data_IF_399550741918
#
_entry.id   IF_399550741918
#
_cell.length_a   1.000
_cell.length_b   1.000
_cell.length_c   1.000
_cell.angle_alpha   90.00
_cell.angle_beta   90.00
_cell.angle_gamma   90.00
#
_symmetry.space_group_name_H-M   'P 1'
#
loop_
_entity.id
_entity.type
_entity.pdbx_description
1 polymer ?
#
# COMPACT_ATOMS: atom_id res chain seq x y z
N UNK A 1 -10.43 -11.83 -17.65
CA UNK A 1 -9.70 -11.40 -16.27
C UNK A 1 -10.79 -11.25 -15.08
N UNK A 2 -10.17 -11.79 -13.54
CA UNK A 2 -11.41 -12.17 -12.75
C UNK A 2 -11.26 -10.54 -11.70
N UNK A 3 -10.75 -9.36 -12.60
CA UNK A 3 -10.82 -8.16 -11.77
C UNK A 3 -11.66 -6.98 -12.11
N UNK A 4 -12.49 -6.42 -11.48
CA UNK A 4 -13.00 -5.01 -12.25
C UNK A 4 -11.96 -3.99 -12.63
N UNK A 5 -12.76 -3.15 -13.55
CA UNK A 5 -12.02 -2.44 -13.76
C UNK A 5 -11.92 -0.93 -13.33
N UNK A 6 -11.25 0.10 -13.37
CA UNK A 6 -10.97 1.22 -12.98
C UNK A 6 -12.35 2.20 -12.57
N UNK A 7 -13.01 2.15 -14.22
CA UNK A 7 -14.66 2.36 -14.26
C UNK A 7 -15.57 2.07 -13.60
N UNK A 8 -15.60 0.65 -13.79
CA UNK A 8 -16.87 -0.14 -12.77
C UNK A 8 -16.55 0.09 -11.29
N UNK A 9 -15.27 0.38 -11.03
CA UNK A 9 -15.41 0.34 -9.50
C UNK A 9 -15.42 1.95 -8.82
N UNK A 10 -15.13 2.79 -9.68
CA UNK A 10 -15.46 3.95 -9.76
C UNK A 10 -16.90 4.34 -9.41
N UNK A 11 -17.73 4.10 -10.30
CA UNK A 11 -18.74 3.58 -10.65
C UNK A 11 -19.65 3.30 -9.82
N UNK A 12 -19.25 1.80 -9.00
CA UNK A 12 -20.01 1.18 -7.82
C UNK A 12 -19.73 2.19 -6.72
N UNK A 13 -18.44 3.17 -6.10
CA UNK A 13 -18.52 3.71 -5.62
C UNK A 13 -19.02 4.82 -4.93
N UNK A 14 -19.29 5.21 -6.32
CA UNK A 14 -20.24 6.64 -6.70
C UNK A 14 -21.53 6.46 -6.19
N UNK A 15 -21.79 5.14 -6.76
CA UNK A 15 -23.27 4.58 -6.45
C UNK A 15 -24.02 4.71 -5.04
N UNK A 16 -23.04 3.94 -3.98
CA UNK A 16 -22.66 3.85 -2.76
C UNK A 16 -23.25 5.48 -2.42
N UNK A 17 -22.26 6.21 -2.58
CA UNK A 17 -21.90 7.38 -1.86
C UNK A 17 -23.46 7.90 -2.08
N UNK A 18 -23.73 7.85 -3.46
CA UNK A 18 -25.62 8.06 -3.53
C UNK A 18 -26.40 7.51 -2.88
N UNK A 19 -26.12 6.80 -2.33
CA UNK A 19 -27.40 5.78 -1.62
C UNK A 19 -27.38 6.21 0.14
N UNK A 20 -25.84 6.57 0.65
CA UNK A 20 -25.44 7.14 1.89
C UNK A 20 -25.57 8.51 2.52
N UNK A 21 -24.95 9.09 1.42
CA UNK A 21 -25.18 10.77 1.68
C UNK A 21 -26.11 11.42 1.17
N UNK A 22 -26.94 12.41 1.83
CA UNK A 22 -28.05 13.15 1.53
C UNK A 22 -27.40 13.79 0.63
N UNK A 23 -28.68 13.61 -0.24
CA UNK A 23 -28.20 15.03 -1.97
C UNK A 23 -28.05 16.55 -1.49
N UNK A 24 -28.66 16.75 -0.68
CA UNK A 24 -28.08 18.16 -0.38
C UNK A 24 -27.05 18.54 -0.06
N UNK A 25 -26.17 17.26 1.10
CA UNK A 25 -24.63 17.68 1.01
C UNK A 25 -23.77 16.85 -0.01
N UNK A 26 -24.34 16.42 -0.83
CA UNK A 26 -23.71 16.21 -2.25
C UNK A 26 -23.78 17.33 -3.10
N UNK A 27 -24.48 18.14 -2.79
CA UNK A 27 -24.68 19.86 -3.64
C UNK A 27 -25.57 19.24 -5.36
N UNK A 28 -24.93 19.99 -6.06
CA UNK A 28 -25.54 20.56 -7.31
C UNK A 28 -24.49 19.12 -8.51
N UNK A 29 -25.29 19.38 -9.69
CA UNK A 29 -24.38 18.15 -10.72
C UNK A 29 -22.68 18.71 -10.68
N UNK A 30 -22.30 20.08 -10.93
CA UNK A 30 -21.35 20.50 -11.39
C UNK A 30 -20.42 19.57 -9.75
N UNK A 31 -20.89 19.79 -8.52
CA UNK A 31 -20.28 19.09 -7.70
C UNK A 31 -20.20 17.47 -7.62
N UNK A 32 -21.58 16.93 -8.07
CA UNK A 32 -21.34 15.50 -8.82
C UNK A 32 -20.58 15.04 -9.75
N UNK A 33 -20.02 15.85 -10.60
CA UNK A 33 -19.09 15.35 -12.10
C UNK A 33 -18.00 15.96 -11.30
N UNK A 34 -17.55 16.75 -10.63
CA UNK A 34 -16.28 16.72 -9.87
C UNK A 34 -15.63 15.90 -9.06
N UNK A 35 -16.56 15.17 -7.81
CA UNK A 35 -16.60 14.19 -6.71
C UNK A 35 -16.70 13.00 -7.91
N UNK A 36 -17.20 12.33 -8.42
CA UNK A 36 -16.88 11.50 -9.50
C UNK A 36 -15.59 11.35 -10.38
N UNK A 37 -15.34 12.41 -10.67
CA UNK A 37 -13.84 12.39 -12.02
C UNK A 37 -12.84 12.18 -10.54
N UNK A 38 -12.79 12.96 -8.98
CA UNK A 38 -11.95 12.34 -8.05
C UNK A 38 -11.42 11.18 -7.78
N UNK A 39 -13.00 10.61 -7.52
CA UNK A 39 -13.05 9.22 -7.16
C UNK A 39 -12.51 8.83 -8.05
N UNK A 40 -12.72 8.76 -9.96
CA UNK A 40 -11.92 7.87 -10.75
C UNK A 40 -10.62 8.18 -11.12
N UNK A 41 -10.07 9.30 -10.42
CA UNK A 41 -8.37 9.87 -10.19
C UNK A 41 -7.98 8.87 -9.00
N UNK A 42 -8.59 8.98 -7.96
CA UNK A 42 -8.34 8.24 -7.07
C UNK A 42 -8.04 6.50 -7.08
N UNK A 43 -8.83 6.10 -7.38
CA UNK A 43 -9.07 4.46 -7.96
C UNK A 43 -8.13 4.44 -9.38
N UNK A 44 -7.67 5.44 -10.04
CA UNK A 44 -6.64 5.00 -10.75
C UNK A 44 -5.22 5.46 -10.49
N UNK A 45 -4.66 5.76 -9.14
CA UNK A 45 -3.63 6.07 -8.70
C UNK A 45 -3.08 4.48 -8.46
N UNK A 46 -1.35 4.72 -9.10
CA UNK A 46 -0.53 3.76 -9.17
C UNK A 46 -0.16 3.93 -7.56
N UNK A 47 0.15 2.26 -6.71
CA UNK A 47 0.73 2.00 -5.93
C UNK A 47 2.09 3.14 -5.43
N UNK A 48 1.61 3.73 -3.58
CA UNK A 48 2.54 5.09 -3.47
C UNK A 48 2.35 6.04 -3.99
N UNK A 49 1.44 6.70 -5.07
CA UNK A 49 1.05 7.77 -5.20
C UNK A 49 0.28 8.35 -4.37
N UNK A 50 0.41 9.47 -4.10
CA UNK A 50 -0.17 10.41 -3.49
C UNK A 50 -1.81 11.00 -3.71
N UNK A 51 -2.53 11.04 -2.96
CA UNK A 51 -3.86 12.20 -3.51
C UNK A 51 -3.83 12.88 -2.76
N UNK A 52 -3.63 14.45 -3.11
CA UNK A 52 -3.21 15.85 -2.58
C UNK A 52 -5.26 15.97 -2.51
N UNK A 53 -5.42 17.00 -1.04
CA UNK A 53 -6.44 17.77 -0.91
C UNK A 53 -6.65 18.68 -2.02
N UNK A 54 -5.85 19.58 -1.69
CA UNK A 54 -5.61 20.61 -3.14
C UNK A 54 -5.79 20.42 -4.32
N UNK A 55 -5.53 19.52 -5.02
CA UNK A 55 -6.24 18.79 -6.41
C UNK A 55 -7.37 18.70 -6.57
N UNK A 56 -8.25 17.97 -5.41
CA UNK A 56 -9.73 17.94 -5.68
C UNK A 56 -10.06 19.27 -5.40
N UNK A 57 -9.91 20.21 -4.43
CA UNK A 57 -10.34 21.33 -4.38
C UNK A 57 -10.68 22.36 -5.13
N UNK A 58 -9.84 22.31 -6.21
CA UNK A 58 -9.23 23.02 -7.45
C UNK A 58 -9.88 23.07 -8.42
N UNK A 59 -10.91 22.29 -8.77
CA UNK A 59 -11.97 21.29 -9.73
C UNK A 59 -13.48 21.73 -8.93
N UNK A 60 -13.29 22.23 -7.61
CA UNK A 60 -14.83 22.51 -6.61
C UNK A 60 -15.30 23.92 -6.33
N UNK A 61 -14.10 24.34 -6.18
CA UNK A 61 -13.65 25.90 -5.78
C UNK A 61 -14.69 26.76 -6.73
N UNK A 62 -15.06 26.43 -8.05
CA UNK A 62 -15.73 27.16 -9.35
C UNK A 62 -16.98 27.06 -8.72
N UNK A 63 -17.98 26.23 -7.62
CA UNK A 63 -18.79 26.20 -7.38
C UNK A 63 -19.26 26.38 -6.30
N UNK A 64 -19.95 27.42 -5.74
CA UNK A 64 -20.29 27.32 -4.23
C UNK A 64 -21.22 26.65 -3.55
N UNK A 65 -20.71 25.21 -2.73
CA UNK A 65 -21.98 24.24 -2.42
C UNK A 65 -23.12 24.62 -1.84
N UNK A 66 -24.24 23.87 -2.55
CA UNK A 66 -25.58 24.94 -1.63
C UNK A 66 -26.13 24.27 -0.55
N UNK A 67 -24.80 23.51 0.38
CA UNK A 67 -25.73 23.27 1.85
C UNK A 67 -24.58 24.05 2.87
N UNK A 68 -23.57 24.65 2.02
CA UNK A 68 -22.97 25.61 2.77
C UNK A 68 -23.26 27.26 2.74
N UNK A 69 -24.48 27.68 2.27
CA UNK A 69 -24.94 28.54 2.08
C UNK A 69 -26.11 28.76 3.16
N UNK A 70 -26.63 27.34 3.79
CA UNK A 70 -27.64 27.22 4.73
C UNK A 70 -26.89 27.05 6.07
N UNK A 71 -25.79 26.44 6.01
CA UNK A 71 -24.87 26.77 7.51
C UNK A 71 -24.70 28.00 8.48
N UNK A 72 -25.95 28.69 9.06
CA UNK A 72 -25.58 29.88 9.50
C UNK A 72 -24.59 29.72 10.57
N UNK A 73 -23.08 30.98 10.96
CA UNK A 73 -22.25 30.78 11.52
C UNK A 73 -22.80 30.52 12.82
N UNK A 74 -24.20 31.24 13.43
CA UNK A 74 -25.07 30.85 14.27
C UNK A 74 -24.55 29.63 15.49
N UNK A 75 -24.52 28.62 13.98
CA UNK A 75 -25.40 26.89 14.47
C UNK A 75 -23.90 26.12 14.45
N UNK A 76 -22.89 26.96 14.55
CA UNK A 76 -22.16 26.43 14.67
C UNK A 76 -21.49 25.75 16.17
N UNK A 77 -21.61 24.88 16.82
CA UNK A 77 -21.08 24.52 17.77
C UNK A 77 -19.87 24.70 18.41
N UNK A 78 -18.69 24.92 17.69
CA UNK A 78 -17.10 25.89 17.43
C UNK A 78 -17.68 26.92 17.79
N UNK A 79 -18.42 27.90 17.37
CA UNK A 79 -18.93 29.38 17.92
C UNK A 79 -19.35 29.44 19.53
N UNK A 80 -20.27 28.09 20.02
CA UNK A 80 -20.71 27.97 21.07
C UNK A 80 -19.56 27.78 22.02
N UNK A 81 -18.80 27.07 21.54
CA UNK A 81 -17.56 26.22 22.55
C UNK A 81 -16.42 27.36 22.41
N UNK A 82 -16.45 28.19 21.36
CA UNK A 82 -15.43 29.34 21.39
C UNK A 82 -15.12 30.48 22.33
N UNK A 83 -16.68 30.69 22.44
CA UNK A 83 -17.31 31.58 23.24
C UNK A 83 -16.85 31.44 24.67
N UNK A 84 -17.30 29.83 25.35
CA UNK A 84 -17.47 29.55 26.47
C UNK A 84 -15.68 29.41 26.94
N UNK A 85 -14.75 29.09 26.07
CA UNK A 85 -13.43 29.14 26.46
C UNK A 85 -12.83 30.67 26.51
N UNK A 86 -13.05 31.51 27.66
CA UNK A 86 -12.51 32.72 26.96
C UNK A 86 -11.41 33.29 26.71
N UNK A 87 -11.18 34.44 26.20
CA UNK A 87 -10.03 34.75 26.10
C UNK A 87 -9.22 34.72 24.80
N UNK A 88 -9.83 35.33 23.70
CA UNK A 88 -9.35 35.65 22.19
C UNK A 88 -9.67 36.78 22.32
N UNK A 89 -8.46 37.79 21.78
CA UNK A 89 -8.43 39.38 21.90
C UNK A 89 -9.31 39.78 20.71
N UNK A 90 -9.91 38.85 19.76
CA UNK A 90 -10.65 39.38 18.34
C UNK A 90 -11.81 39.88 18.48
N UNK A 91 -12.85 40.50 19.68
CA UNK A 91 -13.27 40.90 20.02
C UNK A 91 -12.93 42.40 20.04
N UNK A 92 -11.93 42.98 20.28
CA UNK A 92 -11.86 43.89 20.17
C UNK A 92 -11.61 45.16 18.46
N UNK A 93 -11.36 44.59 17.47
CA UNK A 93 -11.49 44.82 16.39
C UNK A 93 -12.78 44.71 15.97
N UNK A 94 -13.76 46.17 16.07
CA UNK A 94 -14.96 46.40 14.88
C UNK A 94 -14.46 46.28 13.38
N UNK A 95 -15.04 45.81 12.57
CA UNK A 95 -15.40 46.73 11.37
C UNK A 95 -14.49 46.12 10.35
N UNK A 96 -14.08 45.41 10.21
CA UNK A 96 -14.14 44.80 8.26
C UNK A 96 -14.10 43.45 7.80
N UNK A 97 -14.62 42.93 7.47
CA UNK A 97 -15.31 41.73 6.28
C UNK A 97 -15.37 40.51 6.96
N UNK A 98 -16.82 40.93 7.63
CA UNK A 98 -17.91 39.84 8.01
C UNK A 98 -17.72 38.71 7.01
N UNK A 99 -17.59 39.07 5.48
CA UNK A 99 -17.64 38.41 4.34
C UNK A 99 -16.49 37.25 3.82
N UNK A 100 -15.47 38.19 4.15
CA UNK A 100 -14.11 37.20 4.02
C UNK A 100 -14.07 36.26 5.35
N UNK A 101 -14.22 36.58 6.10
CA UNK A 101 -14.04 35.70 7.05
C UNK A 101 -15.25 34.26 7.43
N UNK A 102 -16.28 34.44 6.37
CA UNK A 102 -17.68 33.59 6.33
C UNK A 102 -17.09 32.87 5.07
N UNK A 103 -16.52 33.36 3.96
CA UNK A 103 -15.74 32.43 3.21
C UNK A 103 -14.67 31.35 3.80
N UNK A 104 -13.91 32.06 4.56
CA UNK A 104 -12.66 31.17 4.60
C UNK A 104 -13.14 30.04 5.45
N UNK A 105 -14.16 30.39 6.69
CA UNK A 105 -15.36 29.06 7.31
C UNK A 105 -15.60 28.15 6.66
N UNK A 106 -16.53 28.34 5.61
CA UNK A 106 -16.87 27.77 4.52
C UNK A 106 -16.19 26.87 3.97
N UNK A 107 -14.54 27.33 3.17
CA UNK A 107 -13.78 27.21 2.50
C UNK A 107 -13.59 25.75 3.24
N UNK A 108 -12.59 26.23 4.97
CA UNK A 108 -12.29 25.04 5.53
C UNK A 108 -13.17 23.88 6.32
N UNK A 109 -14.65 24.31 5.99
CA UNK A 109 -15.53 23.17 6.66
C UNK A 109 -15.35 22.17 5.49
N UNK A 110 -15.42 22.72 3.74
CA UNK A 110 -15.67 22.09 2.83
C UNK A 110 -14.07 20.81 2.70
N UNK A 111 -13.23 21.98 2.68
CA UNK A 111 -11.83 20.97 2.85
C UNK A 111 -12.30 19.56 3.88
N UNK A 112 -12.73 20.00 4.96
CA UNK A 112 -13.06 18.71 5.84
C UNK A 112 -14.31 17.86 5.58
N UNK A 113 -15.39 18.27 5.02
CA UNK A 113 -15.93 17.15 4.78
C UNK A 113 -15.70 16.46 3.06
N UNK A 114 -14.60 16.77 2.35
CA UNK A 114 -14.13 16.46 1.44
C UNK A 114 -13.15 15.20 1.98
N UNK A 115 -12.24 15.72 2.91
CA UNK A 115 -11.11 14.57 3.23
C UNK A 115 -11.74 14.11 3.94
N UNK A 116 -13.12 13.93 5.09
CA UNK A 116 -14.09 12.92 5.49
C UNK A 116 -14.57 12.03 4.69
N UNK A 117 -15.11 12.73 3.54
CA UNK A 117 -15.40 11.92 2.09
C UNK A 117 -14.39 10.85 1.68
N UNK A 118 -13.81 11.11 1.40
CA UNK A 118 -12.49 10.33 1.11
C UNK A 118 -12.34 9.15 1.87
N UNK A 119 -11.41 10.07 3.32
CA UNK A 119 -10.77 9.05 4.53
C UNK A 119 -11.75 7.82 4.72
N UNK A 120 -13.17 8.20 4.90
CA UNK A 120 -14.30 7.47 6.10
C UNK A 120 -15.23 6.85 5.24
N UNK A 121 -14.97 7.09 3.82
CA UNK A 121 -16.55 6.39 2.86
C UNK A 121 -16.01 5.83 1.93
N UNK A 122 -15.17 6.78 1.29
CA UNK A 122 -14.86 5.61 -0.18
C UNK A 122 -13.08 5.03 0.26
N UNK A 123 -12.45 5.26 0.74
CA UNK A 123 -11.00 4.40 0.96
C UNK A 123 -12.00 2.90 1.54
N UNK A 124 -13.11 2.97 3.09
CA UNK A 124 -13.44 1.77 3.71
C UNK A 124 -14.05 0.93 2.91
N UNK A 125 -15.04 1.72 2.08
CA UNK A 125 -16.00 0.94 0.88
C UNK A 125 -15.15 0.31 -0.31
N UNK A 126 -13.74 0.68 -0.76
CA UNK A 126 -13.15 -0.21 -1.36
C UNK A 126 -12.54 -0.89 -0.75
N UNK A 127 -12.03 -0.77 0.66
CA UNK A 127 -11.19 -2.22 1.65
C UNK A 127 -12.47 -3.12 1.84
N UNK A 128 -13.48 -2.66 1.52
CA UNK A 128 -14.59 -3.52 2.39
C UNK A 128 -15.40 -4.24 1.01
N UNK A 129 -15.32 -3.98 -0.01
CA UNK A 129 -15.81 -4.69 -0.78
C UNK A 129 -14.59 -5.64 -1.83
N UNK A 130 -13.25 -4.71 -2.06
CA UNK A 130 -11.95 -5.27 -2.65
C UNK A 130 -11.24 -5.41 -2.27
N UNK A 131 -9.97 -6.44 -2.72
CA UNK A 131 -9.01 -7.04 -2.59
C UNK A 131 -8.23 -6.20 -3.68
N UNK A 132 -7.41 -5.28 -3.10
CA UNK A 132 -6.36 -4.19 -3.54
C UNK A 132 -5.00 -4.83 -3.82
N UNK A 133 -4.58 -5.08 -5.23
CA UNK A 133 -3.21 -5.55 -5.13
C UNK A 133 -2.56 -5.03 -6.16
N UNK A 134 -1.24 -5.48 -6.12
CA UNK A 134 -0.67 -5.33 -7.77
C UNK A 134 -0.42 -6.39 -8.19
N UNK A 135 -0.18 -6.65 -9.91
CA UNK A 135 0.64 -7.34 -10.60
C UNK A 135 1.81 -7.96 -10.86
N UNK A 136 2.63 -8.73 -10.85
CA UNK A 136 3.89 -8.97 -10.94
C UNK A 136 4.34 -8.26 -11.93
N UNK A 137 3.96 -8.31 -13.06
CA UNK A 137 4.46 -7.79 -14.60
C UNK A 137 4.37 -6.16 -14.57
N UNK A 138 3.07 -5.62 -13.85
CA UNK A 138 2.65 -4.11 -14.31
C UNK A 138 2.68 -3.12 -13.11
N UNK A 139 3.94 -3.38 -13.10
CA UNK A 139 4.58 -2.40 -11.97
C UNK A 139 4.02 -2.46 -10.47
N UNK A 140 3.38 -0.83 -10.71
CA UNK A 140 2.91 -0.40 -9.61
C UNK A 140 1.40 0.29 -9.90
N UNK A 141 0.87 -0.63 -11.01
CA UNK A 141 -0.33 -0.73 -10.75
C UNK A 141 -1.06 -1.17 -10.03
N UNK A 142 -2.37 -0.82 -9.30
CA UNK A 142 -3.03 -1.45 -8.43
C UNK A 142 -4.50 -2.11 -9.53
N UNK A 143 -5.09 -3.18 -8.79
CA UNK A 143 -6.21 -4.01 -9.48
C UNK A 143 -7.44 -4.42 -8.33
N UNK A 144 -8.27 -4.38 -8.70
CA UNK A 144 -9.23 -4.31 -7.97
C UNK A 144 -9.94 -5.49 -8.27
N UNK A 145 -10.19 -6.71 -7.04
CA UNK A 145 -10.36 -7.69 -6.93
C UNK A 145 -11.26 -7.93 -6.20
N UNK A 146 -13.17 -8.31 -6.05
CA UNK A 146 -13.99 -8.07 -5.37
C UNK A 146 -13.57 -9.25 -4.74
N UNK A 147 -14.10 -9.27 -3.06
CA UNK A 147 -13.18 -10.05 -2.32
C UNK A 147 -14.14 -11.84 -2.36
N UNK A 148 -15.77 -12.11 -2.39
CA UNK A 148 -15.81 -13.65 -3.02
C UNK A 148 -14.95 -13.79 -3.98
N UNK A 149 -14.61 -13.24 -5.00
CA UNK A 149 -13.42 -13.83 -6.15
C UNK A 149 -12.10 -13.93 -5.70
N UNK A 150 -11.52 -13.15 -5.19
CA UNK A 150 -10.14 -13.14 -4.54
C UNK A 150 -10.36 -14.06 -3.56
N UNK A 151 -11.04 -14.44 -2.39
CA UNK A 151 -11.22 -15.75 -1.36
C UNK A 151 -10.70 -16.83 -2.40
N UNK A 152 -12.12 -17.34 -2.94
CA UNK A 152 -11.65 -18.41 -3.98
C UNK A 152 -10.43 -18.47 -5.17
N UNK A 153 -9.94 -17.48 -5.37
CA UNK A 153 -8.63 -17.48 -6.12
C UNK A 153 -7.47 -17.91 -5.20
N UNK A 154 -7.83 -17.14 -3.66
CA UNK A 154 -7.04 -17.79 -2.69
C UNK A 154 -6.77 -19.30 -2.12
N UNK A 155 -7.82 -19.74 -2.15
CA UNK A 155 -8.42 -21.05 -2.04
C UNK A 155 -7.59 -21.86 -3.13
N UNK A 156 -8.11 -21.82 -4.35
CA UNK A 156 -7.75 -22.71 -5.00
C UNK A 156 -5.66 -22.39 -5.40
N UNK A 157 -5.55 -21.66 -4.94
CA UNK A 157 -3.88 -21.25 -4.86
C UNK A 157 -3.72 -22.57 -3.92
N UNK A 158 -4.44 -21.99 -2.29
CA UNK A 158 -3.52 -22.87 -1.29
C UNK A 158 -3.74 -24.50 -1.10
N UNK A 159 -4.99 -24.90 -2.19
CA UNK A 159 -4.85 -26.09 -2.10
C UNK A 159 -3.88 -26.69 -3.13
N UNK A 160 -3.56 -26.32 -4.60
CA UNK A 160 -2.30 -25.91 -5.43
C UNK A 160 -1.35 -26.16 -4.47
N UNK A 161 -0.72 -25.32 -3.68
CA UNK A 161 0.26 -25.36 -2.60
C UNK A 161 0.57 -26.93 -1.70
N UNK A 162 -0.52 -27.21 -1.40
CA UNK A 162 -0.68 -28.47 -0.88
C UNK A 162 0.14 -29.83 -1.47
N UNK A 163 -0.70 -29.76 -2.70
CA UNK A 163 -0.46 -30.63 -3.74
C UNK A 163 1.26 -31.02 -4.66
N UNK A 164 1.74 -29.24 -3.96
CA UNK A 164 3.44 -29.47 -4.46
C UNK A 164 4.40 -29.60 -3.09
N UNK A 165 4.38 -28.56 -3.07
CA UNK A 165 5.87 -28.61 -2.15
C UNK A 165 5.54 -28.05 -0.40
N UNK A 166 4.23 -27.95 -0.40
CA UNK A 166 3.84 -27.33 1.36
C UNK A 166 2.87 -28.62 1.98
N UNK A 167 3.23 -28.65 3.06
CA UNK A 167 2.02 -29.60 4.36
C UNK A 167 1.79 -28.54 5.07
N UNK A 168 0.29 -28.82 5.49
CA UNK A 168 -0.07 -27.63 6.39
C UNK A 168 0.18 -28.47 7.64
N UNK A 169 0.77 -27.13 8.81
CA UNK A 169 1.30 -27.77 10.07
C UNK A 169 -0.06 -27.84 10.97
N UNK A 170 -0.10 -29.16 11.82
CA UNK A 170 -0.88 -28.75 13.50
C UNK A 170 -0.36 -28.21 14.03
N UNK A 171 -1.37 -27.77 15.30
CA UNK A 171 -0.75 -27.10 16.14
C UNK A 171 0.38 -27.37 17.11
N UNK A 172 0.77 -29.22 16.98
CA UNK A 172 1.59 -29.67 18.07
C UNK A 172 2.67 -29.58 17.20
N UNK A 173 2.92 -29.56 16.32
CA UNK A 173 3.66 -29.68 14.96
C UNK A 173 4.72 -28.00 14.46
N UNK A 174 3.25 -27.34 14.91
CA UNK A 174 3.76 -25.17 14.66
C UNK A 174 5.00 -25.53 16.06
N UNK A 175 3.80 -25.67 17.40
CA UNK A 175 4.83 -25.67 18.98
C UNK A 175 6.12 -26.07 18.86
N UNK A 176 6.19 -27.33 18.18
CA UNK A 176 7.36 -27.95 18.53
C UNK A 176 8.14 -27.20 17.45
N UNK A 177 8.13 -26.86 16.34
CA UNK A 177 9.21 -26.13 15.45
C UNK A 177 9.38 -24.79 16.25
N UNK A 178 8.01 -23.63 16.87
CA UNK A 178 8.62 -22.97 16.83
C UNK A 178 9.78 -22.62 18.36
N UNK A 179 9.37 -23.87 19.33
CA UNK A 179 10.24 -24.15 20.46
C UNK A 179 11.79 -24.37 19.96
N UNK A 180 11.82 -24.92 19.44
CA UNK A 180 13.50 -25.20 18.77
C UNK A 180 13.94 -24.06 17.99
N UNK A 181 13.00 -23.50 16.99
CA UNK A 181 13.66 -22.14 16.18
C UNK A 181 13.93 -20.60 17.16
N UNK A 182 14.74 -20.44 16.60
CA UNK A 182 15.04 -18.76 17.12
C UNK A 182 14.62 -17.59 16.29
N UNK A 183 14.08 -17.98 15.48
CA UNK A 183 12.88 -16.83 14.58
C UNK A 183 11.84 -17.50 14.90
N UNK A 184 10.69 -16.50 13.98
CA UNK A 184 9.24 -16.71 13.65
C UNK A 184 9.11 -17.28 12.61
N UNK A 185 8.25 -17.07 12.08
CA UNK A 185 7.71 -17.41 10.44
C UNK A 185 7.42 -16.10 9.80
N UNK A 186 7.00 -16.31 8.18
CA UNK A 186 6.75 -14.85 7.64
C UNK A 186 5.69 -14.89 7.17
N UNK A 187 4.81 -13.88 7.46
CA UNK A 187 3.61 -13.34 6.78
C UNK A 187 3.67 -13.63 5.41
N UNK A 188 2.70 -14.53 4.60
CA UNK A 188 2.72 -14.42 3.04
C UNK A 188 1.69 -13.76 2.40
N UNK A 189 1.52 -13.55 1.40
CA UNK A 189 0.60 -12.68 0.63
C UNK A 189 0.46 -13.47 -0.71
N UNK A 190 -0.72 -13.99 -1.28
CA UNK A 190 -0.64 -13.79 -2.99
C UNK A 190 -0.34 -12.97 -3.86
N UNK A 191 0.16 -13.06 -5.01
CA UNK A 191 0.54 -11.68 -6.24
C UNK A 191 0.20 -12.39 -7.69
N UNK A 192 -1.25 -11.93 -7.82
CA UNK A 192 -1.56 -12.77 -9.29
C UNK A 192 -0.19 -12.33 -10.53
N UNK A 193 0.09 -13.68 -11.00
CA UNK A 193 0.76 -13.59 -12.38
C UNK A 193 -0.64 -14.22 -13.56
N UNK A 194 0.06 -14.11 -14.83
CA UNK A 194 -1.21 -14.12 -16.16
C UNK A 194 -1.53 -15.30 -15.58
N UNK A 195 -1.30 -16.69 -14.82
CA UNK A 195 -2.29 -17.85 -15.30
C UNK A 195 -2.28 -18.44 -13.53
N UNK A 196 -1.24 -17.76 -12.61
CA UNK A 196 -1.22 -18.41 -11.13
C UNK A 196 -0.56 -17.40 -10.09
N UNK A 197 -0.89 -18.05 -9.24
CA UNK A 197 -0.64 -16.84 -7.91
C UNK A 197 0.83 -17.22 -7.33
N UNK A 198 1.53 -16.28 -7.17
CA UNK A 198 2.96 -16.03 -6.57
C UNK A 198 2.55 -16.43 -4.72
N UNK A 199 3.34 -16.58 -4.48
CA UNK A 199 3.40 -16.12 -2.85
C UNK A 199 4.75 -15.24 -2.76
N UNK A 200 4.43 -14.01 -2.15
CA UNK A 200 5.21 -13.44 -1.59
C UNK A 200 5.53 -13.32 -0.36
N UNK A 201 6.75 -13.77 0.98
CA UNK A 201 6.83 -13.53 2.00
C UNK A 201 7.23 -12.61 2.54
N UNK A 202 6.89 -11.71 3.62
CA UNK A 202 7.46 -10.80 4.29
C UNK A 202 8.15 -11.25 5.53
N UNK A 203 9.47 -11.29 4.99
CA UNK A 203 10.62 -11.39 6.12
C UNK A 203 11.27 -10.37 7.03
N UNK A 204 10.70 -9.12 6.88
CA UNK A 204 11.32 -8.14 7.41
C UNK A 204 10.39 -7.70 8.22
N UNK A 205 9.08 -7.87 8.60
CA UNK A 205 8.28 -8.07 9.88
C UNK A 205 8.30 -8.74 10.79
N UNK A 206 8.15 -8.37 12.00
CA UNK A 206 8.27 -9.14 13.46
C UNK A 206 6.83 -9.99 13.40
N UNK A 207 7.56 -11.06 13.74
CA UNK A 207 5.86 -12.15 14.08
C UNK A 207 5.81 -12.17 15.53
N UNK A 208 4.18 -12.41 15.61
CA UNK A 208 3.66 -12.37 16.78
C UNK A 208 3.32 -14.02 17.11
N UNK A 209 3.71 -14.40 18.42
CA UNK A 209 2.99 -15.67 18.49
C UNK A 209 2.22 -15.97 19.90
N UNK A 210 1.25 -16.55 19.12
CA UNK A 210 0.04 -16.56 19.91
C UNK A 210 0.46 -17.77 21.56
N UNK A 211 0.39 -17.20 22.27
CA UNK A 211 0.65 -18.95 23.59
C UNK A 211 -0.74 -19.24 23.51
N UNK A 212 -0.67 -20.47 23.77
CA UNK A 212 -1.97 -21.85 24.10
C UNK A 212 -2.56 -20.91 24.67
N UNK A 213 -2.12 -20.75 25.83
CA UNK A 213 -2.32 -20.64 27.72
C UNK A 213 -3.10 -18.94 27.38
N UNK A 214 -4.75 -19.23 27.77
CA UNK A 214 -5.75 -18.04 27.25
C UNK A 214 -5.31 -16.54 28.53
N UNK A 215 -4.28 -17.10 29.58
CA UNK A 215 -3.84 -16.34 30.45
C UNK A 215 -2.24 -15.69 30.09
N UNK A 216 -1.53 -16.15 29.04
CA UNK A 216 -0.21 -15.81 28.43
C UNK A 216 -0.55 -14.82 27.55
N UNK A 217 0.05 -13.91 27.24
CA UNK A 217 0.28 -12.52 26.64
C UNK A 217 1.15 -13.00 25.45
N UNK A 218 0.85 -13.12 24.20
CA UNK A 218 1.57 -12.97 23.23
C UNK A 218 2.92 -12.46 23.11
N UNK A 219 3.82 -12.84 22.35
CA UNK A 219 5.23 -12.33 22.45
C UNK A 219 4.86 -11.83 20.99
N UNK A 220 6.17 -11.36 20.78
CA UNK A 220 6.96 -10.56 19.50
C UNK A 220 8.19 -11.21 19.19
N UNK A 221 8.88 -11.88 18.28
CA UNK A 221 9.90 -12.62 17.86
C UNK A 221 10.79 -11.92 16.69
N UNK A 222 11.66 -11.43 16.89
CA UNK A 222 12.29 -10.95 15.60
C UNK A 222 11.96 -11.28 14.24
N UNK A 223 12.10 -10.63 13.73
CA UNK A 223 11.82 -10.65 12.11
C UNK A 223 12.95 -11.59 11.64
N UNK A 224 12.78 -12.44 10.21
CA UNK A 224 13.20 -13.44 9.92
C UNK A 224 14.94 -12.29 9.22
N UNK A 225 14.89 -11.24 8.81
CA UNK A 225 16.01 -10.85 8.42
C UNK A 225 16.86 -10.66 9.22
N UNK A 226 15.84 -9.79 10.65
CA UNK A 226 17.04 -9.46 11.83
C UNK A 226 17.15 -10.44 12.35
N UNK A 227 16.98 -11.75 12.25
CA UNK A 227 17.46 -13.18 13.22
C UNK A 227 18.57 -13.57 12.10
N UNK A 228 18.81 -13.80 11.04
CA UNK A 228 19.59 -14.21 10.23
C UNK A 228 21.04 -12.86 10.02
N UNK A 229 20.89 -11.42 10.06
CA UNK A 229 21.63 -11.37 9.77
C UNK A 229 23.08 -11.15 9.99
N UNK A 230 23.21 -11.68 11.20
CA UNK A 230 24.57 -12.36 11.59
C UNK A 230 24.94 -13.61 10.99
N UNK A 231 24.17 -14.81 9.94
CA UNK A 231 24.84 -15.22 9.50
C UNK A 231 24.80 -15.20 8.26
N UNK A 232 24.36 -13.76 7.52
CA UNK A 232 24.51 -12.76 6.43
C UNK A 232 25.99 -12.07 6.72
N UNK A 233 26.36 -11.73 7.47
CA UNK A 233 27.38 -11.32 7.78
C UNK A 233 28.48 -12.07 7.70
N UNK A 234 28.41 -12.73 8.03
CA UNK A 234 29.07 -14.48 8.25
C UNK A 234 29.84 -15.08 6.88
N UNK A 235 28.36 -14.83 6.01
CA UNK A 235 28.66 -15.39 4.96
C UNK A 235 29.44 -14.45 4.18
N UNK A 236 29.03 -13.12 3.95
CA UNK A 236 29.95 -11.83 3.44
C UNK A 236 31.43 -12.10 3.43
N UNK A 237 31.90 -12.02 4.73
CA UNK A 237 32.93 -12.49 5.31
C UNK A 237 33.66 -13.55 4.92
N UNK A 238 32.88 -14.74 4.59
CA UNK A 238 33.36 -16.18 3.88
C UNK A 238 33.74 -15.49 2.43
N UNK A 239 33.01 -14.84 1.96
CA UNK A 239 32.83 -14.42 0.45
C UNK A 239 34.09 -13.27 0.43
N UNK A 240 34.25 -12.70 1.10
CA UNK A 240 35.32 -11.33 0.71
C UNK A 240 36.85 -12.43 1.34
N UNK A 241 36.22 -12.89 1.98
CA UNK A 241 38.57 -14.20 2.51
C UNK A 241 38.48 -15.12 1.84
N UNK A 242 37.52 -15.67 0.87
CA UNK A 242 37.34 -16.65 0.30
C UNK A 242 36.18 -16.91 -0.92
N UNK A 243 37.05 -16.06 -1.73
CA UNK A 243 35.84 -16.07 -3.22
C UNK A 243 35.62 -17.15 -4.19
N UNK A 244 36.36 -18.23 -4.22
CA UNK A 244 36.13 -19.76 -4.59
C UNK A 244 34.87 -20.24 -4.06
N UNK A 245 34.95 -20.49 -2.93
CA UNK A 245 34.17 -20.92 -1.87
C UNK A 245 32.14 -20.74 -2.43
N UNK A 246 32.08 -19.62 -2.86
CA UNK A 246 31.00 -19.35 -3.26
C UNK A 246 30.69 -18.97 -4.62
N UNK A 247 31.60 -19.44 -5.69
CA UNK A 247 32.36 -19.25 -7.09
C UNK A 247 32.03 -17.95 -7.46
N UNK A 248 30.76 -18.03 -8.54
CA UNK A 248 30.59 -16.41 -9.15
C UNK A 248 29.38 -15.72 -8.76
N UNK A 249 29.34 -16.07 -7.45
CA UNK A 249 27.89 -15.24 -6.42
C UNK A 249 28.32 -14.07 -6.40
N UNK A 250 27.34 -12.92 -6.68
CA UNK A 250 27.00 -11.60 -6.15
C UNK A 250 26.37 -11.33 -5.31
N UNK A 251 26.31 -10.48 -4.13
CA UNK A 251 25.29 -9.83 -3.44
C UNK A 251 24.53 -8.42 -3.38
N UNK A 252 25.19 -7.70 -3.99
CA UNK A 252 24.43 -6.55 -4.86
C UNK A 252 24.96 -6.14 -6.24
N UNK A 253 24.16 -4.67 -6.38
CA UNK A 253 24.65 -4.49 -8.44
C UNK A 253 26.04 -4.42 -7.92
N UNK A 254 26.53 -3.52 -7.36
CA UNK A 254 27.62 -3.44 -7.04
C UNK A 254 29.10 -4.43 -7.19
N UNK A 255 28.96 -5.68 -6.56
CA UNK A 255 29.16 -6.65 -7.01
C UNK A 255 29.42 -7.11 -8.58
N UNK A 256 28.44 -7.28 -8.81
CA UNK A 256 27.83 -7.19 -10.84
C UNK A 256 29.18 -6.07 -11.27
N UNK A 257 28.85 -4.46 -11.46
CA UNK A 257 29.27 -3.89 -11.79
C UNK A 257 30.75 -4.17 -11.65
N UNK A 258 31.40 -4.01 -10.33
CA UNK A 258 32.74 -4.51 -10.05
C UNK A 258 33.53 -5.78 -11.00
N UNK A 259 32.58 -6.87 -11.19
CA UNK A 259 33.23 -8.17 -11.83
C UNK A 259 32.99 -7.41 -13.49
N UNK A 260 32.23 -7.05 -13.61
CA UNK A 260 31.47 -6.81 -14.92
C UNK A 260 32.87 -5.57 -15.48
N UNK A 261 33.55 -4.49 -14.74
CA UNK A 261 33.98 -3.98 -14.84
C UNK A 261 35.90 -4.68 -15.38
N UNK A 262 36.08 -5.40 -14.40
CA UNK A 262 37.12 -6.13 -14.11
C UNK A 262 37.37 -7.49 -15.55
N UNK A 263 36.57 -8.03 -16.23
CA UNK A 263 36.11 -8.32 -17.47
C UNK A 263 36.63 -7.67 -18.88
N UNK A 264 36.05 -6.15 -18.31
CA UNK A 264 35.51 -5.64 -19.32
C UNK A 264 37.30 -4.66 -19.33
N UNK A 265 37.84 -5.36 -18.38
CA UNK A 265 39.55 -3.87 -18.43
C UNK A 265 40.16 -5.09 -18.78
N UNK A 266 40.17 -6.54 -18.30
CA UNK A 266 40.89 -7.66 -18.83
C UNK A 266 41.02 -7.63 -20.69
N UNK A 267 39.64 -7.62 -21.18
CA UNK A 267 39.38 -7.46 -22.64
C UNK A 267 39.87 -6.03 -23.27
N UNK A 268 39.93 -5.37 -22.57
CA UNK A 268 40.85 -4.03 -23.48
C UNK A 268 42.10 -3.90 -23.00
N UNK A 269 42.67 -3.80 -22.19
CA UNK A 269 44.23 -4.35 -22.07
C UNK A 269 44.96 -5.36 -23.00
N UNK A 270 44.38 -6.92 -23.19
CA UNK A 270 44.94 -7.86 -23.39
C UNK A 270 45.17 -7.60 -24.76
N UNK A 271 44.40 -6.86 -25.84
CA UNK A 271 44.51 -6.83 -27.14
C UNK A 271 44.02 -5.26 -27.92
N UNK A 272 44.91 -5.20 -28.83
CA UNK A 272 44.77 -3.81 -29.89
C UNK A 272 43.77 -3.79 -30.67
N UNK A 273 42.52 -5.08 -30.47
CA UNK A 273 40.97 -5.10 -31.08
C UNK A 273 40.31 -6.04 -30.08
N UNK A 274 39.68 -5.32 -29.85
CA UNK A 274 38.18 -6.33 -28.91
C UNK A 274 37.90 -7.23 -29.56
N UNK A 275 37.98 -8.54 -28.55
CA UNK A 275 37.59 -9.53 -29.16
C UNK A 275 36.04 -9.77 -29.08
N UNK A 276 35.87 -10.71 -29.87
CA UNK A 276 34.22 -11.23 -30.11
C UNK A 276 33.90 -11.58 -28.57
N UNK A 277 32.56 -11.17 -27.84
CA UNK A 277 32.05 -11.66 -26.51
C UNK A 277 30.61 -12.07 -26.97
N UNK A 278 30.64 -13.60 -26.34
CA UNK A 278 29.55 -14.14 -26.36
C UNK A 278 29.00 -13.79 -24.65
N UNK A 279 27.71 -13.29 -24.92
CA UNK A 279 26.82 -13.80 -23.28
C UNK A 279 25.64 -14.74 -23.45
N UNK A 280 25.64 -15.75 -22.45
CA UNK A 280 24.56 -16.75 -21.96
C UNK A 280 23.79 -16.44 -20.79
N UNK A 281 22.44 -16.02 -21.01
CA UNK A 281 21.14 -15.72 -20.00
C UNK A 281 20.97 -17.33 -19.19
N UNK A 282 21.15 -17.54 -18.20
CA UNK A 282 20.57 -18.66 -17.82
C UNK A 282 19.06 -18.65 -16.66
N UNK A 283 17.85 -18.86 -16.19
CA UNK A 283 17.61 -17.98 -15.25
C UNK A 283 16.64 -19.97 -14.63
N UNK A 284 17.06 -19.79 -13.23
CA UNK A 284 17.00 -20.30 -12.03
C UNK A 284 15.44 -20.86 -11.88
N UNK A 285 14.77 -21.62 -12.20
CA UNK A 285 13.14 -21.87 -11.60
C UNK A 285 12.85 -21.99 -10.57
N UNK A 286 11.80 -21.62 -9.61
CA UNK A 286 11.68 -22.18 -7.98
C UNK A 286 13.19 -22.13 -7.53
N UNK A 287 13.92 -21.40 -7.19
CA UNK A 287 15.16 -21.37 -6.27
C UNK A 287 14.59 -20.94 -4.88
N UNK A 288 13.35 -20.58 -4.45
CA UNK A 288 13.07 -20.49 -2.95
C UNK A 288 12.49 -21.45 -2.70
N UNK A 289 12.04 -22.60 -3.36
CA UNK A 289 11.41 -24.30 -2.97
C UNK A 289 11.92 -24.52 -3.05
#
# INVERSE_FOLDING_TARGET
EAYCTNHQVASFIWAVIRSIVPPDLLGDRSIWRALRLNISKFVGLQRFEMFDLSQCLHRLESSQPPFLSQIRISDCCCYKLWVCIGNCSCAKEGSCNSSKSKIRLHNRLFRHWIYWLFSSLVVPVISNYFYVTERQFDKLQVFYYPKPVWMKLADNATVYLKEQNYEQLNDASYMSIIAKRRFGFSRVRFLPKKNKMRIVANTKAPCEIKAYDQNKRSFFVKSVNSSLKELHAILRRVKNENPYALGSSVFGYHDVYQKLYRFHQEIKGALLMVPLVYIVVGDVSKAFD
#
